data_IF_281263230621
#
_entry.id   IF_281263230621
#
_cell.length_a   1.000
_cell.length_b   1.000
_cell.length_c   1.000
_cell.angle_alpha   90.00
_cell.angle_beta   90.00
_cell.angle_gamma   90.00
#
_symmetry.space_group_name_H-M   'P 1'
#
loop_
_entity.id
_entity.type
_entity.pdbx_description
1 polymer ?
#
# COMPACT_ATOMS: atom_id res chain seq x y z
N UNK A 1 4.69 -13.48 26.73
CA UNK A 1 3.71 -14.01 25.40
C UNK A 1 4.60 -12.83 23.97
N UNK A 2 4.68 -13.10 23.10
CA UNK A 2 4.80 -12.53 21.90
C UNK A 2 3.79 -12.28 21.10
N UNK A 3 3.32 -10.88 20.98
CA UNK A 3 1.79 -9.95 20.19
C UNK A 3 1.88 -10.55 18.71
N UNK A 4 0.87 -10.71 18.53
CA UNK A 4 0.26 -11.13 17.00
C UNK A 4 1.26 -10.34 16.36
N UNK A 5 1.05 -10.14 15.18
CA UNK A 5 1.09 -9.46 13.57
C UNK A 5 -0.19 -9.38 13.46
N UNK A 6 -0.33 -8.12 13.62
CA UNK A 6 -1.97 -7.57 12.87
C UNK A 6 -1.68 -6.42 11.78
N UNK A 7 -2.88 -6.87 10.53
CA UNK A 7 -2.78 -6.01 9.25
C UNK A 7 -3.91 -4.99 9.56
N UNK A 8 -4.33 -3.65 9.68
CA UNK A 8 -5.61 -3.45 9.52
C UNK A 8 -5.66 -2.90 8.11
N UNK A 9 -6.63 -3.08 7.55
CA UNK A 9 -6.95 -3.47 5.89
C UNK A 9 -7.80 -2.53 5.56
N UNK A 10 -7.81 -1.06 5.72
CA UNK A 10 -8.72 0.09 5.02
C UNK A 10 -8.95 -0.02 3.40
N UNK A 11 -10.30 0.61 3.11
CA UNK A 11 -10.24 0.73 1.88
C UNK A 11 -11.33 1.73 1.61
N UNK A 12 -11.79 3.09 0.69
CA UNK A 12 -12.72 3.93 0.94
C UNK A 12 -13.27 3.17 -0.08
N UNK A 13 -13.84 1.73 -0.89
CA UNK A 13 -14.27 0.99 -1.22
C UNK A 13 -15.99 0.78 -0.06
N UNK A 14 -17.10 0.14 -0.61
CA UNK A 14 -17.71 -0.94 0.36
C UNK A 14 -17.45 -2.18 0.81
N UNK A 15 -16.65 -2.57 0.24
CA UNK A 15 -16.17 -3.89 0.76
C UNK A 15 -14.35 -4.15 0.17
N UNK A 16 -13.59 -4.90 0.79
CA UNK A 16 -12.60 -5.13 1.39
C UNK A 16 -11.86 -6.31 0.21
N UNK A 17 -11.22 -6.26 -0.76
CA UNK A 17 -10.61 -7.37 -1.64
C UNK A 17 -10.20 -8.62 -1.19
N UNK A 18 -11.15 -9.45 -1.31
CA UNK A 18 -10.37 -11.19 -1.07
C UNK A 18 -9.39 -11.15 -1.19
N UNK A 19 -8.96 -10.93 -2.43
CA UNK A 19 -7.64 -11.25 -3.36
C UNK A 19 -6.34 -10.55 -2.08
N UNK A 20 -6.70 -8.64 -1.48
CA UNK A 20 -5.66 -8.55 -0.89
C UNK A 20 -5.44 -9.03 0.49
N UNK A 21 -6.83 -9.83 0.99
CA UNK A 21 -6.77 -10.09 2.39
C UNK A 21 -5.92 -11.62 2.45
N UNK A 22 -6.49 -12.06 0.82
CA UNK A 22 -5.69 -13.51 0.96
C UNK A 22 -4.11 -13.21 0.90
N UNK A 23 -3.55 -12.71 -0.03
CA UNK A 23 -2.02 -12.51 0.02
C UNK A 23 -1.43 -11.57 1.18
N UNK A 24 -2.42 -10.75 2.50
CA UNK A 24 -1.69 -10.40 3.55
C UNK A 24 -1.31 -11.99 4.40
N UNK A 25 -2.25 -12.63 4.60
CA UNK A 25 -1.92 -14.24 4.98
C UNK A 25 -0.99 -14.93 4.43
N UNK A 26 -0.77 -15.21 3.55
CA UNK A 26 0.09 -15.23 2.66
C UNK A 26 1.38 -14.94 2.87
N UNK A 27 1.44 -13.84 3.06
CA UNK A 27 2.93 -12.70 3.71
C UNK A 27 3.19 -13.21 5.45
N UNK A 28 2.30 -13.29 5.92
CA UNK A 28 2.87 -13.87 7.33
C UNK A 28 2.13 -13.39 8.36
N UNK A 29 0.50 -12.24 7.70
CA UNK A 29 0.02 -11.16 9.12
C UNK A 29 -0.46 -12.83 9.90
N UNK A 30 -0.45 -13.07 11.18
CA UNK A 30 -1.29 -13.64 12.11
C UNK A 30 -2.58 -13.09 12.12
N UNK A 31 -3.05 -11.81 11.52
CA UNK A 31 -4.37 -11.59 11.84
C UNK A 31 -4.86 -10.24 11.02
N UNK A 32 -5.51 -10.77 9.79
CA UNK A 32 -6.02 -9.49 9.05
C UNK A 32 -7.36 -8.26 9.15
N UNK A 33 -7.47 -7.73 9.73
CA UNK A 33 -8.81 -7.01 9.75
C UNK A 33 -9.20 -5.97 9.00
N UNK A 34 -10.42 -5.87 8.47
CA UNK A 34 -11.20 -5.38 7.12
C UNK A 34 -11.47 -4.49 7.71
N UNK A 35 -11.30 -2.91 6.91
CA UNK A 35 -12.53 -2.05 7.02
C UNK A 35 -12.74 -1.02 5.57
N UNK A 36 -14.06 -1.35 5.43
CA UNK A 36 -14.89 -0.97 4.40
C UNK A 36 -15.04 0.56 4.76
N UNK A 37 -15.42 1.47 3.71
CA UNK A 37 -15.27 3.02 4.01
C UNK A 37 -14.88 3.56 4.31
N UNK A 38 -13.38 3.50 4.97
CA UNK A 38 -12.87 4.05 5.60
C UNK A 38 -12.01 4.94 4.54
N UNK A 39 -12.51 6.61 4.63
CA UNK A 39 -11.69 7.87 3.16
C UNK A 39 -10.63 8.45 4.06
N UNK A 40 -10.50 9.65 3.31
CA UNK A 40 -9.23 10.39 3.45
C UNK A 40 -9.37 10.77 4.79
N UNK A 41 -10.96 11.48 5.43
CA UNK A 41 -11.26 11.96 6.74
C UNK A 41 -10.78 11.47 7.72
N UNK A 42 -11.17 10.37 7.56
CA UNK A 42 -11.26 9.25 8.42
C UNK A 42 -9.64 8.55 9.04
N UNK A 43 -8.91 8.57 8.09
CA UNK A 43 -7.39 7.74 8.42
C UNK A 43 -6.46 8.26 8.98
N UNK A 44 -6.50 9.41 9.37
CA UNK A 44 -5.83 10.00 10.32
C UNK A 44 -6.27 9.63 11.68
N UNK A 45 -7.46 9.44 12.40
CA UNK A 45 -8.11 8.95 13.73
C UNK A 45 -7.35 7.11 13.63
N UNK A 46 -8.12 6.61 12.66
CA UNK A 46 -7.73 5.16 12.30
C UNK A 46 -6.34 4.96 12.70
N UNK A 47 -5.31 5.56 12.18
CA UNK A 47 -3.73 5.62 12.39
C UNK A 47 -3.48 5.72 13.57
N UNK A 48 -4.44 6.49 14.52
CA UNK A 48 -4.36 7.26 15.58
C UNK A 48 -4.53 5.83 16.83
N UNK A 49 -5.64 5.55 16.49
CA UNK A 49 -6.16 4.42 17.58
C UNK A 49 -5.32 2.92 17.07
N UNK A 50 -4.70 2.93 15.66
CA UNK A 50 -3.94 1.64 15.54
C UNK A 50 -2.45 1.60 16.53
N UNK A 51 -2.30 2.81 16.37
CA UNK A 51 -0.46 3.14 17.16
C UNK A 51 -0.77 2.95 18.56
N UNK A 52 -2.03 4.09 19.36
CA UNK A 52 -1.57 3.93 20.78
C UNK A 52 -2.57 2.70 21.34
N UNK A 53 -3.46 1.98 20.87
CA UNK A 53 -4.02 0.99 21.35
C UNK A 53 -3.18 -0.51 22.02
N UNK A 54 -1.44 -0.42 21.09
CA UNK A 54 -0.90 -1.32 21.53
C UNK A 54 0.45 -1.31 21.85
N UNK A 55 1.01 -0.49 22.58
CA UNK A 55 2.09 0.01 23.16
C UNK A 55 3.48 -0.29 22.22
N UNK A 56 4.44 0.28 22.83
CA UNK A 56 5.81 0.49 21.73
C UNK A 56 6.44 -1.02 21.03
N UNK A 57 5.75 -2.19 22.10
CA UNK A 57 6.05 -3.25 21.53
C UNK A 57 5.25 -3.78 20.40
N UNK A 58 4.34 -3.93 20.59
CA UNK A 58 2.86 -3.85 19.80
C UNK A 58 2.89 -3.10 18.61
N UNK A 59 3.37 -2.05 18.22
CA UNK A 59 3.53 -1.01 17.00
C UNK A 59 4.16 -1.72 16.14
N UNK A 60 5.21 -2.24 16.48
CA UNK A 60 6.41 -2.88 15.45
C UNK A 60 5.59 -4.17 14.76
N UNK A 61 4.78 -4.71 14.80
CA UNK A 61 3.72 -5.80 15.38
C UNK A 61 2.49 -5.38 14.78
N UNK A 62 2.37 -4.14 14.04
CA UNK A 62 1.13 -3.33 13.49
C UNK A 62 1.46 -3.08 12.35
N UNK A 63 0.47 -3.23 11.43
CA UNK A 63 0.45 -3.07 9.51
C UNK A 63 -0.51 -1.81 9.47
N UNK A 64 -0.68 -0.98 8.61
CA UNK A 64 -2.09 -0.63 7.93
C UNK A 64 -1.82 -0.75 6.33
N UNK A 65 -2.70 -1.39 5.85
CA UNK A 65 -2.36 -1.59 4.05
C UNK A 65 -3.88 -0.81 3.78
N UNK A 66 -3.63 0.25 3.04
CA UNK A 66 -4.70 0.75 1.97
C UNK A 66 -4.90 0.41 0.99
N UNK A 67 -5.47 -0.07 0.79
CA UNK A 67 -6.14 -0.66 -0.67
C UNK A 67 -7.30 -0.02 -1.78
N UNK A 68 -8.18 -0.44 -2.33
CA UNK A 68 -8.96 0.80 -2.95
C UNK A 68 -8.82 0.26 -4.42
N UNK A 69 -9.23 1.25 -5.41
CA UNK A 69 -9.23 1.22 -6.53
C UNK A 69 -8.60 3.15 -7.20
N UNK A 70 -9.04 3.72 -6.62
CA UNK A 70 -7.73 4.82 -6.76
C UNK A 70 -6.59 5.22 -6.64
N UNK A 71 -5.75 5.20 -7.30
CA UNK A 71 -4.15 5.76 -6.68
C UNK A 71 -3.92 6.77 -6.38
N UNK A 72 -4.68 7.83 -7.05
CA UNK A 72 -4.27 9.02 -5.85
C UNK A 72 -5.05 9.24 -4.67
N UNK A 73 -6.19 8.80 -4.46
CA UNK A 73 -6.63 8.90 -3.06
C UNK A 73 -5.89 7.96 -1.84
N UNK A 74 -5.48 6.95 -2.49
CA UNK A 74 -5.04 5.49 -1.79
C UNK A 74 -3.60 6.58 -1.22
N UNK A 75 -2.93 7.28 -2.44
CA UNK A 75 -1.43 7.98 -1.76
C UNK A 75 -1.67 9.22 -0.90
N UNK A 76 -2.45 9.76 -0.85
CA UNK A 76 -3.26 11.15 0.04
C UNK A 76 -3.63 10.60 1.17
N UNK A 77 -4.63 8.91 1.46
CA UNK A 77 -4.30 8.43 2.46
C UNK A 77 -3.51 7.98 3.15
N UNK A 78 -2.25 7.23 2.50
CA UNK A 78 -0.73 7.11 2.88
C UNK A 78 -0.11 8.01 3.52
N UNK A 79 -0.01 9.67 2.81
CA UNK A 79 0.89 10.47 3.88
C UNK A 79 -0.31 11.03 5.01
N UNK A 80 -1.73 11.22 4.72
CA UNK A 80 -2.29 11.86 5.74
C UNK A 80 -2.05 10.09 6.73
N UNK A 81 -1.87 8.93 7.19
CA UNK A 81 -1.76 8.49 7.99
C UNK A 81 -0.23 8.18 8.36
N UNK A 82 0.86 8.48 7.86
CA UNK A 82 2.10 8.84 8.07
C UNK A 82 2.07 10.18 8.88
N UNK A 83 1.75 11.39 8.36
CA UNK A 83 1.25 12.35 8.99
C UNK A 83 0.90 12.48 10.70
N UNK A 84 0.04 11.35 10.68
CA UNK A 84 -1.00 11.13 12.27
C UNK A 84 -0.05 10.25 12.97
N UNK A 85 0.98 9.84 12.59
CA UNK A 85 1.82 9.13 13.76
C UNK A 85 2.78 10.01 14.40
N UNK A 86 2.76 9.47 15.80
CA UNK A 86 3.72 9.84 16.89
C UNK A 86 4.51 9.22 17.05
N UNK A 87 6.39 9.67 17.19
CA UNK A 87 6.95 8.81 17.15
C UNK A 87 7.26 9.02 18.95
N UNK A 88 7.51 7.52 19.39
CA UNK A 88 7.69 6.43 19.07
C UNK A 88 6.75 5.50 18.77
N UNK A 89 5.66 5.69 18.53
CA UNK A 89 4.38 5.02 18.03
C UNK A 89 4.13 5.24 16.86
N UNK A 90 4.61 4.30 15.82
CA UNK A 90 4.78 4.21 14.61
C UNK A 90 4.35 2.69 13.96
N UNK A 91 3.68 2.52 12.84
CA UNK A 91 3.63 1.54 12.83
C UNK A 91 3.82 1.09 11.39
N UNK A 92 3.90 0.14 10.76
CA UNK A 92 4.15 0.10 8.77
C UNK A 92 2.95 0.28 8.30
N UNK A 93 3.05 1.20 7.09
CA UNK A 93 1.39 1.59 6.47
C UNK A 93 2.36 1.60 4.63
N UNK A 94 1.18 0.93 4.40
CA UNK A 94 1.51 0.44 2.89
C UNK A 94 0.11 0.72 1.98
N UNK A 95 0.44 1.38 1.13
CA UNK A 95 -0.19 1.40 -0.34
C UNK A 95 -0.31 0.91 -1.39
N UNK A 96 -1.68 -0.23 -1.63
CA UNK A 96 -1.36 -0.51 -2.99
C UNK A 96 -2.83 -0.96 -3.63
N UNK A 97 -3.77 -0.03 -4.33
CA UNK A 97 -4.76 0.43 -4.84
C UNK A 97 -4.74 -1.12 -5.89
N UNK A 98 -5.71 -2.51 -5.72
CA UNK A 98 -5.86 -2.96 -6.93
C UNK A 98 -4.57 -3.61 -7.32
N UNK A 99 -3.58 -3.44 -6.57
CA UNK A 99 -1.95 -3.91 -7.06
C UNK A 99 -1.62 -2.99 -7.82
N UNK A 100 -1.50 -1.58 -7.75
CA UNK A 100 -1.42 -0.33 -9.21
C UNK A 100 0.20 0.10 -8.92
N UNK A 101 0.76 0.46 -7.49
CA UNK A 101 1.93 -0.07 -7.66
C UNK A 101 2.87 -0.45 -7.84
N UNK A 102 2.85 -1.70 -7.06
CA UNK A 102 4.09 -2.65 -6.76
C UNK A 102 3.66 -3.13 -8.50
N UNK A 103 2.51 -3.32 -9.30
CA UNK A 103 2.48 -3.65 -10.53
C UNK A 103 3.57 -2.69 -11.60
N UNK A 104 3.12 -1.57 -11.55
CA UNK A 104 3.95 0.10 -12.21
C UNK A 104 5.26 -0.67 -12.00
N UNK A 105 5.71 -0.55 -10.67
CA UNK A 105 7.31 -0.84 -10.46
C UNK A 105 7.48 -1.92 -11.20
N UNK A 106 6.73 -3.44 -10.74
CA UNK A 106 7.16 -4.37 -11.84
C UNK A 106 7.42 -4.11 -12.94
N UNK A 107 6.78 -3.38 -13.71
CA UNK A 107 6.51 -3.33 -15.19
C UNK A 107 7.56 -2.40 -15.29
N UNK A 108 7.86 -1.88 -15.09
CA UNK A 108 9.07 -0.54 -14.89
C UNK A 108 10.34 -1.00 -15.00
N UNK A 109 10.98 -1.99 -14.16
CA UNK A 109 11.57 -2.72 -14.13
C UNK A 109 11.90 -3.70 -14.61
N UNK A 110 11.01 -4.21 -15.67
CA UNK A 110 11.42 -5.83 -16.83
C UNK A 110 11.73 -4.97 -17.98
N UNK A 111 10.90 -3.96 -18.34
CA UNK A 111 11.46 -2.94 -19.20
C UNK A 111 12.47 -1.99 -19.16
N UNK A 112 13.53 -1.82 -17.87
CA UNK A 112 14.60 -1.54 -17.84
C UNK A 112 15.57 -2.51 -18.22
N UNK A 113 15.04 -3.41 -17.64
CA UNK A 113 16.07 -4.87 -17.78
C UNK A 113 15.96 -5.25 -18.89
N UNK A 114 15.38 -5.47 -20.07
CA UNK A 114 14.81 -6.14 -21.49
C UNK A 114 15.83 -5.00 -22.02
N UNK A 115 15.65 -3.30 -22.16
CA UNK A 115 16.40 -2.28 -22.87
C UNK A 115 17.90 -2.70 -22.48
N UNK A 116 18.56 -2.84 -20.98
CA UNK A 116 19.87 -3.08 -20.92
C UNK A 116 20.45 -4.69 -21.19
N UNK A 117 19.84 -5.70 -21.15
CA UNK A 117 20.26 -6.83 -21.77
C UNK A 117 20.18 -6.88 -23.04
N UNK A 118 18.90 -6.36 -23.80
CA UNK A 118 19.02 -6.53 -25.47
C UNK A 118 19.18 -5.69 -26.26
N UNK A 119 19.66 -4.57 -25.62
CA UNK A 119 19.95 -3.41 -26.53
C UNK A 119 21.45 -2.40 -25.76
N UNK A 120 21.43 -3.04 -24.62
CA UNK A 120 22.77 -1.79 -24.02
C UNK A 120 22.27 -0.33 -23.30
N UNK A 121 21.06 -0.67 -23.48
CA UNK A 121 20.25 0.75 -23.50
C UNK A 121 19.95 1.25 -21.82
N UNK A 122 19.54 2.17 -21.35
CA UNK A 122 18.50 2.67 -20.21
C UNK A 122 17.25 3.81 -20.51
N UNK A 123 16.40 3.32 -19.69
CA UNK A 123 15.38 4.44 -20.20
C UNK A 123 15.84 5.92 -20.05
N UNK A 124 17.19 6.36 -19.59
CA UNK A 124 17.18 7.49 -19.19
C UNK A 124 17.30 8.46 -20.88
N UNK A 125 16.40 9.55 -20.45
CA UNK A 125 15.95 10.42 -21.62
C UNK A 125 15.25 9.53 -22.80
N UNK A 126 14.65 8.51 -22.65
CA UNK A 126 13.88 7.87 -23.71
C UNK A 126 12.66 8.26 -23.47
N UNK A 127 11.63 8.30 -24.53
CA UNK A 127 10.37 8.29 -24.65
C UNK A 127 9.86 6.79 -24.65
N UNK A 128 8.56 7.03 -23.92
CA UNK A 128 8.04 5.86 -23.57
C UNK A 128 6.35 5.74 -23.77
N UNK A 129 5.99 4.96 -24.20
CA UNK A 129 4.71 5.40 -24.23
C UNK A 129 3.71 4.03 -23.52
N UNK A 130 2.56 4.73 -22.48
CA UNK A 130 1.74 3.37 -22.32
C UNK A 130 0.93 3.20 -22.55
N UNK A 131 0.65 2.22 -23.14
CA UNK A 131 -0.70 2.21 -23.30
C UNK A 131 -1.63 1.36 -22.74
N UNK A 132 -3.36 2.19 -22.22
CA UNK A 132 -3.95 1.76 -20.83
C UNK A 132 -3.22 2.75 -19.43
N UNK A 133 -3.10 3.82 -20.24
CA UNK A 133 -2.26 5.09 -19.38
C UNK A 133 -3.27 6.10 -17.93
N UNK A 134 -4.88 5.52 -18.82
CA UNK A 134 -5.65 5.79 -17.93
C UNK A 134 -6.46 4.93 -16.54
N UNK A 135 -6.13 3.95 -16.48
CA UNK A 135 -5.55 2.53 -15.55
C UNK A 135 -5.07 2.72 -14.55
N UNK A 136 -5.32 2.21 -13.47
CA UNK A 136 -4.68 2.27 -11.99
C UNK A 136 -3.38 1.91 -12.22
N UNK A 137 -2.76 0.87 -13.01
CA UNK A 137 -1.69 0.34 -13.19
C UNK A 137 -0.42 1.75 -14.17
N UNK A 138 -1.08 2.09 -14.87
CA UNK A 138 -0.60 2.98 -16.38
C UNK A 138 -0.30 4.32 -16.00
N UNK A 139 -1.49 4.70 -14.80
CA UNK A 139 -0.85 6.03 -14.39
C UNK A 139 0.11 6.06 -13.36
N UNK A 140 0.18 5.01 -12.76
CA UNK A 140 1.60 5.19 -11.95
C UNK A 140 3.33 5.13 -12.50
N UNK A 141 3.06 4.53 -13.89
CA UNK A 141 3.55 3.68 -14.27
C UNK A 141 4.38 5.15 -14.95
#
# INVERSE_FOLDING_TARGET
>A
MEKPFLLHFATPGARVSPFDVNMAYDAGWDAVIPYAGVGLEDIAGFTQDAIFSRGPRGVKRTGIFIGGRDAVLASDMLEAARKAMVPPFEVSVFADPSGAFTTAAAMVAKVERALAKSHGLTLAGRRVAVFGGTGPVGMIA
#
